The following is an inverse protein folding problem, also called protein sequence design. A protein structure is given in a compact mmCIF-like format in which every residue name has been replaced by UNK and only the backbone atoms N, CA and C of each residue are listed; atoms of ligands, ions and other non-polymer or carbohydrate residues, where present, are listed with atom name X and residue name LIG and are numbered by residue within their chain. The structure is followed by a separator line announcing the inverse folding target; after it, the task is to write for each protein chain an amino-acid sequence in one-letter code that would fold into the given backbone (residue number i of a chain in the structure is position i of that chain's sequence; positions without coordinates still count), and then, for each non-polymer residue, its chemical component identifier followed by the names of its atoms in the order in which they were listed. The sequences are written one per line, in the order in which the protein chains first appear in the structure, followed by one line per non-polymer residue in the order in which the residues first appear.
data_IF_589706253974
#
_entry.id   IF_589706253974
#
_cell.length_a   1.000
_cell.length_b   1.000
_cell.length_c   1.000
_cell.angle_alpha   90.00
_cell.angle_beta   90.00
_cell.angle_gamma   90.00
#
_symmetry.space_group_name_H-M   'P 1'
#
loop_
_entity.id
_entity.type
_entity.pdbx_description
1 polymer ?
#
# COMPACT_ATOMS: atom_id res chain seq x y z
N UNK A 1 15.13 5.30 6.24
CA UNK A 1 14.93 4.32 5.25
C UNK A 1 13.30 3.76 4.97
N UNK A 2 13.51 3.96 3.86
CA UNK A 2 11.71 3.85 3.32
C UNK A 2 11.68 2.64 3.60
N UNK A 3 10.38 2.49 4.58
CA UNK A 3 9.86 0.71 4.57
C UNK A 3 8.13 1.23 3.71
N UNK A 4 7.81 -0.06 3.12
CA UNK A 4 7.01 -0.55 2.12
C UNK A 4 5.59 -1.50 2.75
N UNK A 5 4.65 -0.91 3.25
CA UNK A 5 3.86 -2.04 3.25
C UNK A 5 2.39 -2.14 2.15
N UNK A 6 2.57 -3.38 1.49
CA UNK A 6 1.47 -3.33 -0.07
C UNK A 6 0.15 -4.20 0.83
N UNK A 7 -1.39 -3.35 0.61
CA UNK A 7 -2.27 -3.29 0.56
C UNK A 7 -2.57 -4.71 0.05
N UNK A 8 -3.97 -5.29 0.57
CA UNK A 8 -4.34 -6.55 0.30
C UNK A 8 -4.55 -6.85 -1.72
N UNK A 9 -4.58 -5.57 -2.17
CA UNK A 9 -5.23 -5.35 -3.39
C UNK A 9 -3.81 -5.20 -4.09
N UNK A 10 -2.63 -5.45 -3.22
CA UNK A 10 -1.01 -5.70 -4.10
C UNK A 10 -0.74 -7.53 -4.24
N UNK A 11 -0.35 -7.62 -5.51
CA UNK A 11 0.00 -8.85 -5.53
C UNK A 11 1.33 -9.08 -4.57
N UNK A 12 1.35 -10.21 -3.75
CA UNK A 12 2.50 -10.79 -2.70
C UNK A 12 3.69 -10.87 -3.76
N UNK A 13 3.54 -11.47 -4.84
CA UNK A 13 4.93 -11.86 -5.80
C UNK A 13 5.63 -10.21 -5.60
N UNK A 14 4.99 -9.41 -5.73
CA UNK A 14 6.04 -7.75 -5.90
C UNK A 14 6.68 -7.63 -4.29
N UNK A 15 6.03 -8.08 -3.65
CA UNK A 15 6.94 -7.69 -1.98
C UNK A 15 8.22 -9.08 -2.07
N UNK A 16 8.11 -10.31 -2.80
CA UNK A 16 9.11 -10.80 -3.03
C UNK A 16 9.75 -10.48 -3.97
N UNK A 17 9.93 -10.05 -4.90
CA UNK A 17 10.81 -9.41 -5.96
C UNK A 17 11.65 -7.68 -5.49
N UNK A 18 10.53 -7.15 -4.34
CA UNK A 18 11.45 -6.13 -4.19
C UNK A 18 12.13 -6.99 -2.90
N UNK A 19 12.11 -7.69 -2.24
CA UNK A 19 12.68 -8.11 -0.84
C UNK A 19 13.79 -8.57 -1.46
N UNK A 20 13.81 -9.60 -2.87
CA UNK A 20 15.36 -9.59 -3.73
C UNK A 20 15.98 -8.83 -3.63
N UNK A 21 15.62 -7.36 -3.99
CA UNK A 21 16.42 -6.27 -4.31
C UNK A 21 16.89 -5.27 -2.60
N UNK A 22 16.64 -6.12 -1.35
CA UNK A 22 16.93 -5.88 -0.26
C UNK A 22 15.93 -4.48 -0.19
N UNK A 23 14.57 -4.70 -0.55
CA UNK A 23 14.07 -3.59 -0.32
C UNK A 23 13.00 -3.46 1.26
N UNK A 24 12.94 -3.08 2.32
CA UNK A 24 12.13 -3.18 3.25
C UNK A 24 10.73 -3.25 3.33
N UNK A 25 9.91 -4.14 3.65
CA UNK A 25 8.38 -4.32 2.60
C UNK A 25 8.23 -5.35 3.41
N UNK A 26 6.90 -5.20 3.69
CA UNK A 26 5.83 -6.22 4.33
C UNK A 26 4.57 -6.27 3.46
N UNK A 27 3.30 -6.73 3.66
CA UNK A 27 2.09 -6.96 2.71
C UNK A 27 1.01 -7.31 3.78
N UNK A 28 -0.14 -6.72 4.02
CA UNK A 28 -1.13 -7.08 4.60
C UNK A 28 -1.62 -8.48 4.68
N UNK A 29 -1.09 -9.51 3.52
CA UNK A 29 -1.26 -10.79 3.99
C UNK A 29 -0.08 -11.14 4.79
N UNK A 30 1.07 -10.92 4.60
CA UNK A 30 2.19 -10.99 5.86
C UNK A 30 1.97 -10.76 7.61
N UNK A 31 1.11 -9.69 7.47
CA UNK A 31 0.62 -8.89 8.90
C UNK A 31 -0.33 -9.11 9.23
N UNK A 32 -1.13 -10.45 8.26
CA UNK A 32 -2.73 -10.52 8.97
C UNK A 32 -3.54 -9.53 9.02
N UNK A 33 -3.72 -8.47 8.15
CA UNK A 33 -4.23 -7.15 7.86
C UNK A 33 -5.32 -7.79 6.49
N UNK A 34 -5.08 -8.85 5.82
CA UNK A 34 -6.52 -9.07 5.21
C UNK A 34 -7.92 -8.71 5.57
N UNK A 35 -8.59 -8.40 4.41
CA UNK A 35 -9.81 -7.60 4.79
C UNK A 35 -10.23 -6.98 5.87
N UNK A 36 -9.00 -5.71 6.35
CA UNK A 36 -9.05 -4.56 7.08
C UNK A 36 -9.46 -3.84 6.08
N UNK A 37 -10.51 -2.65 6.84
CA UNK A 37 -10.65 -1.19 5.64
C UNK A 37 -9.34 -0.72 5.38
N UNK A 38 -9.71 0.13 4.40
CA UNK A 38 -8.34 1.39 4.10
C UNK A 38 -7.76 2.11 5.18
N UNK A 39 -8.51 2.20 6.30
CA UNK A 39 -8.62 3.25 7.34
C UNK A 39 -7.54 2.46 8.04
N UNK A 40 -8.05 0.86 8.56
CA UNK A 40 -6.69 0.18 9.55
C UNK A 40 -5.76 -0.01 8.89
N UNK A 41 -5.87 -0.52 7.69
CA UNK A 41 -4.67 -0.76 6.52
C UNK A 41 -3.48 0.33 6.61
N UNK A 42 -4.28 2.01 6.49
CA UNK A 42 -3.38 2.94 6.80
C UNK A 42 -2.91 3.86 8.23
N UNK A 43 -3.44 3.18 8.93
CA UNK A 43 -3.22 2.98 10.79
C UNK A 43 -2.20 2.52 10.17
N UNK A 44 -2.05 1.55 10.14
CA UNK A 44 -0.91 0.41 10.61
C UNK A 44 -0.29 0.05 9.89
N UNK A 45 0.03 1.39 8.35
CA UNK A 45 1.16 1.10 7.94
C UNK A 45 1.77 2.20 8.42
N UNK A 46 1.11 3.36 9.14
CA UNK A 46 1.77 4.37 10.21
C UNK A 46 2.88 3.70 11.47
N UNK A 47 1.77 2.81 11.94
CA UNK A 47 2.60 2.32 13.27
C UNK A 47 4.21 1.73 12.69
N UNK A 48 4.40 0.98 11.33
CA UNK A 48 5.33 0.38 10.60
C UNK A 48 6.53 1.85 10.61
N UNK A 49 6.34 3.30 10.46
CA UNK A 49 6.50 4.07 9.71
C UNK A 49 6.82 3.77 7.82
N UNK A 50 5.76 3.30 7.58
CA UNK A 50 5.80 2.90 6.60
C UNK A 50 4.68 3.54 5.31
N UNK A 51 5.29 3.56 3.76
CA UNK A 51 4.47 3.64 2.91
C UNK A 51 3.44 3.12 2.55
N UNK A 52 2.13 3.36 2.38
CA UNK A 52 1.36 2.51 2.25
C UNK A 52 1.38 1.94 0.43
N UNK A 53 1.06 0.75 -0.46
CA UNK A 53 0.96 1.09 -1.39
C UNK A 53 -0.53 -0.03 -2.33
N UNK A 54 -0.67 0.87 -2.90
CA UNK A 54 -2.48 0.02 -3.31
C UNK A 54 -2.20 0.04 -4.74
N UNK A 55 -3.57 -0.64 -4.94
CA UNK A 55 -3.75 -0.16 -6.90
C UNK A 55 -5.60 0.56 -6.46
N UNK A 56 -5.77 0.76 -4.99
CA UNK A 56 -6.93 1.34 -4.88
C UNK A 56 -6.77 2.77 -5.00
N UNK A 57 -6.73 3.58 -5.95
CA UNK A 57 -6.94 5.38 -6.16
C UNK A 57 -8.39 5.70 -5.84
N UNK A 58 -9.40 5.52 -5.99
CA UNK A 58 -10.42 5.83 -5.31
C UNK A 58 -10.81 6.67 -4.13
N UNK A 59 -10.39 5.64 -3.10
CA UNK A 59 -10.42 5.54 -1.98
C UNK A 59 -9.68 6.04 -1.63
N UNK A 60 -8.32 5.85 -1.40
CA UNK A 60 -7.07 6.06 -0.81
C UNK A 60 -6.89 8.01 -1.21
N UNK A 61 -7.50 8.55 -2.55
CA UNK A 61 -7.32 9.97 -2.87
C UNK A 61 -8.28 10.51 -1.92
N UNK A 62 -8.95 10.02 -0.76
CA UNK A 62 -10.79 10.35 0.09
C UNK A 62 -9.76 10.50 0.66
N UNK A 63 -9.71 8.92 1.30
CA UNK A 63 -8.73 9.24 2.91
C UNK A 63 -7.90 10.16 3.32
N UNK A 64 -6.56 10.07 1.78
CA UNK A 64 -5.36 10.80 2.50
C UNK A 64 -6.20 12.53 2.97
N UNK A 65 -7.28 12.60 1.46
CA UNK A 65 -7.45 14.23 2.02
C UNK A 65 -7.91 14.34 3.73
N UNK A 66 -9.01 13.47 4.32
CA UNK A 66 -8.89 13.40 5.55
C UNK A 66 -7.52 12.88 6.22
N UNK A 67 -6.80 12.34 6.04
CA UNK A 67 -6.14 12.51 6.89
C UNK A 67 -4.91 13.89 7.19
N UNK A 68 -5.00 14.25 5.87
CA UNK A 68 -4.52 15.81 5.63
C UNK A 68 -5.32 17.12 6.86
N UNK A 69 -6.56 16.68 6.69
CA UNK A 69 -7.25 17.67 7.39
C UNK A 69 -7.41 17.55 9.04
N UNK A 70 -6.87 15.86 9.39
CA UNK A 70 -6.83 16.09 10.65
C UNK A 70 -5.87 15.65 11.21
N UNK A 71 -4.50 16.55 10.83
CA UNK A 71 -3.34 16.48 10.70
C UNK A 71 -2.43 14.94 11.38
N UNK A 72 -3.38 13.91 11.33
CA UNK A 72 -2.67 12.42 11.14
C UNK A 72 -1.29 12.22 10.58
N UNK A 73 -0.58 11.89 11.32
CA UNK A 73 0.74 11.69 10.59
C UNK A 73 0.60 10.06 9.75
N UNK A 74 0.97 10.19 8.42
CA UNK A 74 1.46 8.75 7.96
C UNK A 74 2.73 8.83 6.62
N UNK A 75 3.35 7.98 6.17
CA UNK A 75 4.77 7.83 5.59
C UNK A 75 4.46 7.91 4.00
N UNK A 76 3.40 8.41 3.63
CA UNK A 76 3.12 8.33 2.44
C UNK A 76 1.67 7.27 1.77
N UNK A 77 1.32 7.41 0.75
CA UNK A 77 0.45 6.63 -0.59
C UNK A 77 1.21 6.58 -1.68
N UNK A 78 1.44 5.05 -2.28
CA UNK A 78 1.95 4.95 -3.67
C UNK A 78 1.11 4.18 -4.20
N UNK A 79 0.58 5.12 -4.98
CA UNK A 79 -0.80 4.28 -6.23
C UNK A 79 0.35 3.60 -7.37
N UNK A 80 0.00 2.30 -7.18
CA UNK A 80 0.24 1.99 -8.91
C UNK A 80 -1.04 1.70 -9.66
N UNK A 81 -0.78 1.62 -10.83
CA UNK A 81 -1.28 1.93 -12.57
C UNK A 81 -1.86 0.33 -12.49
N UNK A 82 -2.88 -0.25 -12.10
CA UNK A 82 -2.80 -1.47 -12.29
C UNK A 82 -2.95 -1.85 -13.60
N UNK A 83 -1.94 -2.50 -14.66
CA UNK A 83 -2.42 -2.45 -16.12
C UNK A 83 -2.98 -4.02 -16.43
N UNK A 84 -3.76 -4.05 -17.08
CA UNK A 84 -4.69 -5.45 -17.52
C UNK A 84 -3.84 -5.58 -18.38
N UNK A 85 -3.08 -7.05 -18.48
CA UNK A 85 -2.71 -7.88 -19.07
C UNK A 85 -2.81 -8.17 -20.48
N UNK A 86 -4.49 -7.95 -21.05
CA UNK A 86 -4.93 -7.84 -21.53
C UNK A 86 -4.74 -6.74 -23.17
N UNK A 87 -4.45 -5.38 -22.13
CA UNK A 87 -4.90 -4.26 -22.89
C UNK A 87 -3.06 -4.10 -23.58
N UNK A 88 -2.06 -5.20 -22.95
CA UNK A 88 -0.30 -5.04 -23.15
C UNK A 88 -0.11 -5.98 -24.10
N UNK A 89 -1.16 -6.67 -24.74
CA UNK A 89 -0.77 -7.69 -25.68
C UNK A 89 -1.59 -7.25 -27.32
N UNK A 90 -1.70 -5.82 -27.40
CA UNK A 90 -2.00 -5.06 -28.50
C UNK A 90 -0.59 -4.53 -28.99
#
# INVERSE_FOLDING_TARGET
MVRLYLDEDVNVLLALLLQARSINITTAHGQKMLGRSDVEQLDFASTLNAALVTHNRVDFEKLFQEYIENERRYDGIIVLIRRDVYTMAQ
#
